data_IF_726380370787
#
_entry.id   IF_726380370787
#
_cell.length_a   1.000
_cell.length_b   1.000
_cell.length_c   1.000
_cell.angle_alpha   90.00
_cell.angle_beta   90.00
_cell.angle_gamma   90.00
#
_symmetry.space_group_name_H-M   'P 1'
#
loop_
_entity.id
_entity.type
_entity.pdbx_description
1 polymer ?
#
# COMPACT_ATOMS: atom_id res chain seq x y z
N UNK A 1 2.96 -19.99 20.82
CA UNK A 1 2.44 -19.41 19.21
C UNK A 1 4.57 -19.26 18.97
N UNK A 2 5.02 -19.61 18.07
CA UNK A 2 6.42 -19.46 18.06
C UNK A 2 6.31 -17.43 17.91
N UNK A 3 7.33 -16.96 17.94
CA UNK A 3 7.17 -15.60 18.22
C UNK A 3 7.52 -15.29 16.79
N UNK A 4 6.55 -14.50 15.79
CA UNK A 4 6.32 -14.02 14.70
C UNK A 4 7.42 -12.80 14.05
N UNK A 5 7.95 -13.41 13.39
CA UNK A 5 9.34 -12.16 13.12
C UNK A 5 8.65 -11.51 11.48
N UNK A 6 9.39 -10.41 11.77
CA UNK A 6 8.95 -8.98 10.75
C UNK A 6 9.18 -9.37 9.21
N UNK A 7 8.59 -9.36 8.19
CA UNK A 7 8.14 -10.23 6.80
C UNK A 7 8.37 -9.17 6.02
N UNK A 8 9.02 -9.23 4.50
CA UNK A 8 9.16 -10.53 4.32
C UNK A 8 10.84 -11.08 4.61
N UNK A 9 11.15 -12.19 4.55
CA UNK A 9 12.21 -12.63 5.60
C UNK A 9 13.48 -12.98 4.14
N UNK A 10 13.52 -11.29 3.24
CA UNK A 10 14.62 -11.22 2.51
C UNK A 10 15.77 -10.00 3.11
N UNK A 11 15.91 -9.60 2.20
CA UNK A 11 16.60 -7.85 2.14
C UNK A 11 15.52 -6.95 1.86
N UNK A 12 16.17 -6.10 2.48
CA UNK A 12 15.01 -4.11 2.59
C UNK A 12 13.76 -4.14 3.80
N UNK A 13 13.13 -3.31 3.24
CA UNK A 13 12.20 -3.03 4.48
C UNK A 13 11.14 -4.71 5.01
N UNK A 14 10.59 -4.35 6.01
CA UNK A 14 9.82 -5.45 6.53
C UNK A 14 8.45 -5.09 7.39
N UNK A 15 7.18 -5.25 7.31
CA UNK A 15 6.22 -5.14 8.19
C UNK A 15 6.39 -6.32 9.39
N UNK A 16 5.83 -5.40 10.40
CA UNK A 16 5.50 -6.10 11.65
C UNK A 16 4.50 -7.10 11.80
N UNK A 17 4.23 -8.02 12.58
CA UNK A 17 3.55 -9.23 12.78
C UNK A 17 2.25 -7.71 13.71
N UNK A 18 1.04 -8.32 13.14
CA UNK A 18 -0.62 -7.61 13.97
C UNK A 18 -0.21 -8.33 15.21
N UNK A 19 -0.17 -7.97 16.15
CA UNK A 19 -0.42 -8.82 17.30
C UNK A 19 -1.78 -9.35 17.83
N UNK A 20 -3.18 -9.44 16.90
CA UNK A 20 -4.41 -9.72 17.50
C UNK A 20 -4.81 -11.36 16.64
N UNK A 21 -5.14 -12.35 17.35
CA UNK A 21 -5.53 -13.31 17.01
C UNK A 21 -7.05 -13.49 16.18
N UNK A 22 -6.20 -13.20 14.66
CA UNK A 22 -8.00 -13.32 13.81
C UNK A 22 -8.90 -14.29 13.71
N UNK A 23 -8.61 -15.54 14.71
CA UNK A 23 -9.47 -16.41 15.20
C UNK A 23 -10.54 -16.37 16.64
N UNK A 24 -9.90 -15.46 17.15
CA UNK A 24 -10.78 -15.23 18.59
C UNK A 24 -11.95 -14.57 18.53
N UNK A 25 -12.97 -14.26 19.21
CA UNK A 25 -14.17 -14.45 19.47
C UNK A 25 -14.57 -12.95 18.85
N UNK A 26 -13.71 -11.87 19.34
CA UNK A 26 -13.51 -10.63 19.13
C UNK A 26 -13.58 -9.86 17.82
N UNK A 27 -12.63 -10.92 17.01
CA UNK A 27 -13.07 -10.88 15.50
C UNK A 27 -13.85 -11.21 14.94
N UNK A 28 -14.87 -10.14 14.54
CA UNK A 28 -15.57 -10.34 13.55
C UNK A 28 -15.80 -9.54 11.85
N UNK A 29 -16.00 -10.85 11.27
CA UNK A 29 -16.18 -10.78 9.49
C UNK A 29 -17.64 -10.24 9.49
N UNK A 30 -17.27 -8.98 9.07
CA UNK A 30 -18.60 -8.06 8.44
C UNK A 30 -18.74 -8.56 7.46
N UNK A 31 -17.99 -8.01 6.39
CA UNK A 31 -18.19 -8.40 5.03
C UNK A 31 -17.22 -9.01 4.08
N UNK A 32 -17.51 -9.13 2.71
CA UNK A 32 -16.43 -9.46 1.65
C UNK A 32 -16.64 -8.35 1.26
N UNK A 33 -15.48 -7.51 0.75
CA UNK A 33 -15.73 -6.09 0.22
C UNK A 33 -14.97 -5.94 -1.03
N UNK A 34 -14.61 -6.94 -1.83
CA UNK A 34 -13.76 -7.50 -2.92
C UNK A 34 -14.39 -8.67 -3.31
N UNK A 35 -14.49 -9.37 -4.25
CA UNK A 35 -14.64 -10.40 -4.95
C UNK A 35 -13.34 -10.73 -5.14
N UNK A 36 -13.01 -12.42 -4.78
CA UNK A 36 -11.92 -12.82 -4.92
C UNK A 36 -10.98 -12.60 -6.27
N UNK A 37 -10.10 -11.81 -6.22
CA UNK A 37 -9.32 -11.38 -7.53
C UNK A 37 -8.52 -12.20 -7.49
N UNK A 38 -7.23 -11.97 -8.34
CA UNK A 38 -6.03 -12.98 -8.59
C UNK A 38 -4.57 -12.74 -7.55
N UNK A 39 -4.89 -11.58 -6.95
CA UNK A 39 -4.05 -11.58 -5.30
C UNK A 39 -4.26 -11.48 -3.86
N UNK A 40 -5.61 -12.08 -4.24
CA UNK A 40 -6.59 -11.96 -2.88
C UNK A 40 -7.86 -11.36 -2.79
N UNK A 41 -8.59 -11.77 -1.80
CA UNK A 41 -9.59 -11.26 -1.34
C UNK A 41 -9.61 -10.03 -0.40
N UNK A 42 -10.63 -8.81 -0.34
CA UNK A 42 -10.65 -8.04 1.38
C UNK A 42 -11.93 -8.34 1.66
N UNK A 43 -11.58 -8.28 3.06
CA UNK A 43 -12.58 -9.10 4.29
C UNK A 43 -12.83 -7.53 5.56
N UNK A 44 -13.98 -6.84 5.33
CA UNK A 44 -14.12 -5.33 6.12
C UNK A 44 -14.36 -6.74 7.71
N UNK A 45 -13.56 -6.54 8.39
CA UNK A 45 -13.11 -7.23 9.97
C UNK A 45 -13.59 -5.77 10.82
N UNK A 46 -13.96 -6.57 12.27
CA UNK A 46 -14.23 -5.27 13.24
C UNK A 46 -13.50 -6.09 14.45
N UNK A 47 -12.30 -5.56 15.13
CA UNK A 47 -11.66 -5.90 16.32
C UNK A 47 -12.03 -5.19 17.23
N UNK A 48 -12.75 -5.25 18.53
CA UNK A 48 -13.20 -4.75 19.58
C UNK A 48 -14.32 -3.47 19.06
N UNK A 49 -14.06 -2.30 19.03
CA UNK A 49 -14.85 -1.59 18.42
C UNK A 49 -14.32 -0.59 16.99
N UNK A 50 -13.66 -1.00 16.64
CA UNK A 50 -12.75 -0.76 15.63
C UNK A 50 -13.35 -1.24 14.26
N UNK A 51 -13.50 -0.54 12.99
CA UNK A 51 -13.51 -1.52 12.02
C UNK A 51 -11.77 -1.32 11.04
N UNK A 52 -11.72 -2.48 10.36
CA UNK A 52 -10.31 -2.75 9.42
C UNK A 52 -10.65 -3.77 8.35
N UNK A 53 -10.13 -2.79 7.43
CA UNK A 53 -9.95 -3.80 5.73
C UNK A 53 -8.44 -5.22 6.27
N UNK A 54 -9.16 -6.32 6.47
CA UNK A 54 -8.53 -8.21 6.15
C UNK A 54 -8.31 -8.25 4.57
N UNK A 55 -6.85 -8.30 4.21
CA UNK A 55 -6.52 -8.31 2.79
C UNK A 55 -6.33 -9.92 3.23
N UNK A 56 -6.77 -11.07 2.56
CA UNK A 56 -6.16 -12.26 2.24
C UNK A 56 -5.11 -12.38 0.93
N UNK A 57 -4.04 -12.99 0.99
CA UNK A 57 -3.75 -13.07 -0.40
C UNK A 57 -3.79 -14.90 -0.84
N UNK A 58 -4.06 -14.88 -1.73
CA UNK A 58 -3.86 -16.48 -2.49
C UNK A 58 -2.57 -16.38 -2.93
N UNK A 59 -1.58 -17.94 -2.27
CA UNK A 59 -0.77 -18.12 -3.10
C UNK A 59 -0.97 -18.66 -4.73
N UNK A 60 -1.13 -17.06 -5.45
CA UNK A 60 -0.87 -17.40 -6.93
C UNK A 60 0.74 -17.28 -7.28
N UNK A 61 0.95 -18.38 -8.23
CA UNK A 61 2.21 -18.29 -8.50
C UNK A 61 2.71 -16.68 -8.82
N UNK A 62 4.14 -16.42 -8.79
CA UNK A 62 4.74 -15.03 -9.42
C UNK A 62 4.26 -15.20 -11.06
N UNK A 63 3.66 -14.12 -11.22
CA UNK A 63 2.69 -13.40 -12.60
C UNK A 63 3.32 -14.75 -14.20
N UNK A 64 2.69 -15.32 -14.85
CA UNK A 64 2.94 -16.30 -15.77
C UNK A 64 4.05 -15.49 -16.74
N UNK A 65 5.24 -16.15 -17.00
CA UNK A 65 6.13 -15.90 -18.22
C UNK A 65 7.63 -15.47 -17.12
N UNK A 66 7.91 -15.42 -15.59
CA UNK A 66 8.81 -15.41 -15.33
C UNK A 66 9.93 -16.57 -14.54
N UNK A 67 9.24 -17.70 -14.81
CA UNK A 67 10.34 -18.78 -14.68
C UNK A 67 11.55 -18.48 -15.39
N UNK A 68 11.81 -17.82 -16.28
CA UNK A 68 12.85 -18.28 -17.13
C UNK A 68 14.22 -16.60 -17.00
N UNK A 69 13.47 -15.72 -16.04
CA UNK A 69 13.78 -14.22 -15.86
C UNK A 69 15.26 -14.74 -14.76
N UNK A 70 14.97 -15.12 -14.00
CA UNK A 70 16.29 -15.76 -12.68
C UNK A 70 16.95 -16.69 -13.57
N UNK A 71 17.03 -17.63 -13.99
CA UNK A 71 17.85 -18.37 -15.14
C UNK A 71 18.34 -18.00 -15.72
N UNK A 72 18.44 -16.50 -16.12
CA UNK A 72 19.08 -15.23 -17.25
C UNK A 72 19.78 -14.56 -16.42
N UNK A 73 19.74 -14.57 -14.76
CA UNK A 73 20.08 -13.38 -14.46
C UNK A 73 21.55 -13.82 -13.56
N UNK A 74 22.05 -13.09 -12.33
CA UNK A 74 22.95 -13.70 -11.66
C UNK A 74 22.86 -14.38 -10.89
N UNK A 75 22.43 -15.69 -10.47
CA UNK A 75 21.65 -16.57 -9.40
C UNK A 75 22.48 -17.29 -8.73
N UNK A 76 24.16 -16.60 -8.77
CA UNK A 76 24.96 -16.84 -7.30
C UNK A 76 24.83 -15.81 -6.47
N UNK A 77 23.87 -14.68 -6.78
CA UNK A 77 23.45 -13.02 -6.07
C UNK A 77 22.80 -13.48 -4.82
N UNK A 78 21.46 -14.39 -5.65
CA UNK A 78 20.44 -14.97 -4.65
C UNK A 78 19.49 -16.26 -4.65
N UNK A 79 18.86 -16.46 -4.17
CA UNK A 79 18.45 -17.79 -4.25
C UNK A 79 17.26 -17.77 -5.00
N UNK A 80 16.68 -18.35 -5.63
CA UNK A 80 15.12 -18.44 -6.14
C UNK A 80 14.10 -18.46 -5.18
N UNK A 81 14.26 -18.82 -4.40
CA UNK A 81 13.20 -18.14 -3.37
C UNK A 81 13.15 -17.08 -2.38
N UNK A 82 14.46 -17.06 -2.59
CA UNK A 82 14.30 -15.39 -1.83
C UNK A 82 13.94 -14.55 -3.66
N UNK A 83 14.12 -14.66 -4.67
CA UNK A 83 13.90 -13.75 -5.60
C UNK A 83 12.29 -14.10 -6.06
N UNK A 84 11.79 -14.79 -5.50
CA UNK A 84 10.22 -14.98 -6.02
C UNK A 84 9.60 -14.29 -5.06
N UNK A 85 9.82 -14.16 -3.62
CA UNK A 85 9.39 -13.15 -2.79
C UNK A 85 9.77 -11.88 -2.94
N UNK A 86 10.06 -11.71 -4.00
CA UNK A 86 10.36 -10.01 -4.26
C UNK A 86 9.35 -9.19 -5.04
N UNK A 87 8.68 -10.68 -6.03
CA UNK A 87 7.36 -10.57 -6.99
C UNK A 87 6.03 -11.14 -6.40
N UNK A 88 6.25 -11.88 -5.25
CA UNK A 88 5.07 -12.46 -4.43
C UNK A 88 4.29 -11.33 -3.69
N UNK A 89 2.80 -11.39 -4.38
CA UNK A 89 1.74 -9.95 -3.90
C UNK A 89 2.09 -9.71 -2.27
N UNK A 90 1.76 -10.97 -1.78
CA UNK A 90 2.02 -10.61 -0.17
C UNK A 90 3.31 -10.29 0.40
N UNK A 91 4.18 -10.21 0.00
CA UNK A 91 5.75 -10.13 -0.19
C UNK A 91 5.92 -8.51 -0.47
N UNK A 92 5.58 -8.28 -1.49
CA UNK A 92 5.72 -6.85 -2.51
C UNK A 92 4.93 -6.15 -1.55
N UNK A 93 3.63 -6.23 -0.93
CA UNK A 93 2.32 -5.26 0.41
C UNK A 93 3.41 -5.08 1.38
N UNK A 94 3.81 -6.21 2.02
CA UNK A 94 4.51 -6.21 2.95
C UNK A 94 5.80 -4.93 3.07
N UNK A 95 6.86 -4.92 2.05
CA UNK A 95 8.10 -4.05 1.99
C UNK A 95 7.16 -2.83 1.21
N UNK A 96 6.36 -2.60 0.84
CA UNK A 96 5.93 -1.22 0.56
C UNK A 96 5.18 -0.89 1.49
N UNK A 97 4.45 -1.49 2.43
CA UNK A 97 3.97 -0.77 4.11
C UNK A 97 5.09 -0.51 4.88
N UNK A 98 6.14 -1.29 5.10
CA UNK A 98 7.36 -1.74 5.85
C UNK A 98 7.90 -0.09 5.50
N UNK A 99 8.10 -0.03 4.15
CA UNK A 99 9.23 1.39 3.57
C UNK A 99 8.09 2.51 3.86
N UNK A 100 7.11 2.78 3.69
CA UNK A 100 6.31 3.72 4.25
C UNK A 100 6.58 3.76 6.29
N UNK A 101 6.07 2.92 6.78
CA UNK A 101 6.57 3.04 8.16
C UNK A 101 8.14 3.24 8.52
N UNK A 102 9.31 2.76 7.76
CA UNK A 102 10.50 3.12 7.95
C UNK A 102 10.93 4.94 7.85
N UNK A 103 10.41 5.10 6.77
CA UNK A 103 10.46 6.71 6.68
C UNK A 103 8.99 7.93 7.03
N UNK A 104 8.11 7.21 8.18
CA UNK A 104 7.01 7.78 8.62
C UNK A 104 6.60 8.55 7.40
N UNK A 105 6.04 7.99 6.50
CA UNK A 105 5.26 8.11 5.21
C UNK A 105 3.87 7.21 4.86
N UNK A 106 3.59 6.82 6.01
CA UNK A 106 1.99 5.98 6.23
C UNK A 106 0.98 6.59 5.38
N UNK A 107 0.95 7.84 5.39
CA UNK A 107 -0.15 9.09 4.93
C UNK A 107 -0.05 8.82 3.91
N UNK A 108 0.88 7.89 2.76
CA UNK A 108 0.64 8.04 1.23
C UNK A 108 -0.40 6.59 0.54
N UNK A 109 -0.62 5.88 1.72
CA UNK A 109 -1.32 4.74 1.51
C UNK A 109 -2.50 4.53 2.67
N UNK A 110 -3.70 3.48 2.24
CA UNK A 110 -3.92 3.60 3.59
C UNK A 110 -2.82 2.73 4.53
N UNK A 111 -3.36 3.04 5.79
CA UNK A 111 -2.01 2.59 6.90
C UNK A 111 -2.23 0.85 7.42
N UNK A 112 -1.28 0.61 6.98
CA UNK A 112 -1.15 -1.08 7.69
C UNK A 112 -0.60 -1.05 9.01
N UNK A 113 -0.97 -2.03 9.69
CA UNK A 113 -1.14 -2.24 10.91
C UNK A 113 -0.26 -3.28 11.52
N UNK A 114 -0.06 -4.60 10.08
CA UNK A 114 0.95 -5.52 10.41
C UNK A 114 0.33 -6.43 9.55
N UNK A 115 1.11 -7.54 9.47
CA UNK A 115 0.15 -9.12 8.98
C UNK A 115 0.26 -9.90 9.61
N UNK A 116 -0.41 -10.99 8.99
CA UNK A 116 -1.17 -12.26 10.01
C UNK A 116 -1.34 -13.42 9.37
N UNK A 117 -1.15 -14.47 10.13
CA UNK A 117 -0.68 -15.57 9.52
C UNK A 117 -2.01 -16.29 10.37
N UNK A 118 -3.05 -16.58 9.55
CA UNK A 118 -4.09 -17.51 9.97
C UNK A 118 -4.05 -18.93 9.61
N UNK A 119 -4.22 -19.80 10.48
CA UNK A 119 -4.00 -21.16 10.31
C UNK A 119 -5.30 -21.48 9.92
N UNK A 120 -5.87 -22.24 8.67
CA UNK A 120 -6.83 -23.09 8.28
C UNK A 120 -7.45 -24.31 9.52
N UNK A 121 -8.76 -23.75 10.27
CA UNK A 121 -9.25 -24.29 11.41
C UNK A 121 -10.49 -24.33 10.86
N UNK A 122 -11.39 -25.03 12.00
CA UNK A 122 -12.77 -24.89 11.84
C UNK A 122 -13.27 -23.58 12.59
N UNK A 123 -12.81 -22.93 13.43
CA UNK A 123 -12.85 -21.62 13.38
C UNK A 123 -13.13 -20.85 12.40
N UNK A 124 -11.71 -20.74 11.40
CA UNK A 124 -11.87 -20.20 10.09
C UNK A 124 -13.08 -20.31 9.35
N UNK A 125 -13.24 -21.43 9.03
CA UNK A 125 -14.25 -21.86 8.12
C UNK A 125 -15.65 -21.69 8.84
N UNK A 126 -15.99 -21.68 10.20
CA UNK A 126 -16.98 -21.12 10.68
C UNK A 126 -17.33 -19.66 10.76
N UNK A 127 -15.89 -18.60 10.90
CA UNK A 127 -16.41 -17.05 10.42
C UNK A 127 -16.33 -16.94 8.88
N UNK A 128 -16.00 -17.94 7.78
CA UNK A 128 -16.43 -17.65 6.41
C UNK A 128 -17.53 -17.94 5.98
N UNK A 129 -17.83 -19.00 7.02
CA UNK A 129 -19.46 -19.89 6.67
C UNK A 129 -20.16 -18.61 7.29
N UNK A 130 -20.59 -18.17 7.89
CA UNK A 130 -20.98 -16.79 8.74
C UNK A 130 -21.03 -15.85 7.85
N UNK A 131 -20.06 -15.60 7.07
CA UNK A 131 -19.98 -14.08 5.97
C UNK A 131 -20.36 -14.67 4.95
N UNK A 132 -20.16 -15.88 3.95
CA UNK A 132 -21.19 -16.27 3.50
C UNK A 132 -22.77 -16.32 3.64
N UNK A 133 -22.74 -16.52 4.55
CA UNK A 133 -24.41 -16.89 4.36
C UNK A 133 -25.41 -15.32 4.68
N UNK A 134 -24.60 -14.34 4.30
CA UNK A 134 -24.93 -12.74 4.55
C UNK A 134 -25.60 -12.56 2.78
N UNK A 135 -25.11 -13.55 2.06
CA UNK A 135 -24.73 -12.88 0.54
C UNK A 135 -25.77 -14.08 -0.45
N UNK A 136 -27.05 -13.96 -1.49
CA UNK A 136 -27.36 -14.50 -2.13
C UNK A 136 -27.08 -15.42 -2.63
N UNK A 137 -25.25 -14.70 -3.30
CA UNK A 137 -24.91 -16.20 -4.28
C UNK A 137 -23.92 -16.63 -3.87
N UNK A 138 -23.66 -16.90 -2.75
CA UNK A 138 -22.64 -18.32 -2.04
C UNK A 138 -21.70 -18.83 -2.88
N UNK A 139 -21.02 -18.66 -3.93
CA UNK A 139 -20.44 -20.09 -4.11
C UNK A 139 -18.91 -19.17 -4.04
N UNK A 140 -18.06 -18.28 -3.69
CA UNK A 140 -17.12 -17.85 -4.02
C UNK A 140 -15.82 -17.84 -2.78
N UNK A 141 -16.49 -17.75 -1.86
CA UNK A 141 -15.16 -18.17 -0.58
C UNK A 141 -14.85 -19.27 -0.18
N UNK A 142 -15.60 -20.46 -0.70
CA UNK A 142 -15.09 -21.80 -0.47
C UNK A 142 -13.69 -21.75 -1.41
N UNK A 143 -13.59 -21.05 -2.11
CA UNK A 143 -12.19 -21.07 -3.28
C UNK A 143 -11.05 -20.66 -2.02
N UNK A 144 -11.28 -19.66 -1.22
CA UNK A 144 -9.89 -19.58 -0.44
C UNK A 144 -9.34 -20.49 0.97
N UNK A 145 -10.01 -21.47 1.30
CA UNK A 145 -10.38 -22.51 1.85
C UNK A 145 -9.49 -23.65 1.50
N UNK A 146 -9.64 -24.20 0.08
CA UNK A 146 -8.44 -24.69 -0.97
C UNK A 146 -7.22 -24.31 -1.50
N UNK A 147 -7.14 -23.24 -1.42
CA UNK A 147 -5.82 -22.45 -2.10
C UNK A 147 -4.47 -22.27 -0.88
N UNK A 148 -4.44 -22.80 -0.16
CA UNK A 148 -3.51 -22.10 1.07
C UNK A 148 -3.69 -22.84 2.45
N UNK A 149 -2.08 -23.00 2.54
CA UNK A 149 -1.93 -23.51 4.19
C UNK A 149 -0.78 -23.43 4.94
N UNK A 150 -0.31 -22.10 5.57
CA UNK A 150 -1.07 -21.37 6.22
C UNK A 150 -2.18 -20.20 5.66
N UNK A 151 -2.81 -19.47 5.60
CA UNK A 151 -3.37 -17.49 4.84
C UNK A 151 -2.35 -16.86 5.62
N UNK A 152 -2.28 -16.08 4.03
CA UNK A 152 -1.08 -14.86 4.95
C UNK A 152 -2.11 -13.31 4.36
N UNK A 153 -2.02 -12.76 5.28
CA UNK A 153 -3.11 -11.61 5.21
C UNK A 153 -2.38 -10.48 5.84
N UNK A 154 -3.05 -8.77 5.78
CA UNK A 154 -2.50 -7.36 6.12
C UNK A 154 -3.78 -7.39 6.31
N UNK A 155 -3.53 -6.51 7.75
CA UNK A 155 -4.66 -5.86 8.66
C UNK A 155 -4.32 -4.19 8.42
N UNK A 156 -5.15 -3.35 7.57
CA UNK A 156 -5.74 -2.29 6.82
C UNK A 156 -6.55 -1.20 7.64
N UNK A 157 -6.59 -0.09 7.80
CA UNK A 157 -7.21 1.12 8.12
C UNK A 157 -8.42 0.54 7.52
N UNK A 158 -9.53 0.54 7.78
CA UNK A 158 -11.01 0.92 6.89
C UNK A 158 -10.89 2.10 6.65
N UNK A 159 -11.05 2.24 5.13
CA UNK A 159 -11.60 3.37 4.60
C UNK A 159 -12.65 3.59 3.93
N UNK A 160 -13.91 4.29 4.58
CA UNK A 160 -15.15 4.73 4.65
C UNK A 160 -14.92 5.73 3.09
N UNK A 161 -16.24 4.69 1.82
CA UNK A 161 -16.29 4.92 0.68
C UNK A 161 -17.33 6.79 1.27
N UNK A 162 -17.43 7.32 -0.11
CA UNK A 162 -18.02 8.64 -0.08
C UNK A 162 -19.25 8.20 0.32
N UNK A 163 -20.42 8.92 1.07
CA UNK A 163 -21.57 8.80 1.69
C UNK A 163 -22.40 9.35 0.17
N UNK A 164 -22.97 8.70 -0.65
CA UNK A 164 -24.31 9.41 -1.38
C UNK A 164 -25.31 9.29 -0.92
N UNK A 165 -26.53 10.58 -0.74
CA UNK A 165 -27.12 10.85 -0.15
C UNK A 165 -28.39 9.38 0.35
N UNK A 166 -28.46 8.69 0.93
CA UNK A 166 -29.05 7.92 1.50
C UNK A 166 -30.72 8.37 1.18
N UNK A 167 -31.42 8.94 1.14
CA UNK A 167 -32.25 9.29 1.04
C UNK A 167 -32.88 9.47 -0.32
N UNK A 168 -31.98 9.36 -1.42
CA UNK A 168 -32.30 8.95 -3.01
C UNK A 168 -32.25 7.46 -3.39
N UNK A 169 -33.42 7.34 -3.58
CA UNK A 169 -34.22 6.50 -3.83
C UNK A 169 -33.53 6.04 -5.61
N UNK A 170 -32.41 5.19 -5.44
CA UNK A 170 -31.76 4.67 -6.88
C UNK A 170 -30.93 3.60 -6.50
N UNK A 171 -30.71 2.38 -7.19
CA UNK A 171 -29.69 1.63 -7.25
C UNK A 171 -28.51 1.95 -7.63
N UNK A 172 -27.72 3.26 -6.94
CA UNK A 172 -26.68 3.34 -6.91
C UNK A 172 -25.65 2.23 -6.84
N UNK A 173 -24.52 2.33 -7.11
CA UNK A 173 -23.38 1.36 -6.82
C UNK A 173 -22.50 2.27 -6.55
N UNK A 174 -22.73 2.37 -5.09
CA UNK A 174 -21.77 3.29 -4.10
C UNK A 174 -20.02 3.30 -4.94
N UNK A 175 -19.48 2.26 -5.35
CA UNK A 175 -18.24 2.39 -6.09
C UNK A 175 -18.67 3.58 -7.07
N UNK A 176 -19.68 3.85 -8.31
CA UNK A 176 -19.07 4.70 -8.97
C UNK A 176 -19.42 6.03 -8.73
N UNK A 177 -19.90 6.20 -7.26
CA UNK A 177 -19.76 7.67 -6.34
C UNK A 177 -18.53 8.12 -5.84
N UNK A 178 -17.94 7.04 -5.48
CA UNK A 178 -16.73 6.98 -4.54
C UNK A 178 -15.51 7.61 -6.00
N UNK A 179 -15.46 7.04 -7.11
CA UNK A 179 -14.60 6.63 -8.05
C UNK A 179 -14.95 8.32 -9.03
N UNK A 180 -16.40 8.72 -8.98
CA UNK A 180 -16.55 10.10 -9.38
C UNK A 180 -15.68 11.33 -8.81
N UNK A 181 -16.03 11.32 -7.44
CA UNK A 181 -15.32 11.86 -6.24
C UNK A 181 -14.16 12.06 -6.18
N UNK A 182 -13.30 11.10 -7.01
CA UNK A 182 -11.92 11.18 -7.05
C UNK A 182 -11.18 12.46 -7.84
N UNK A 183 -11.62 12.85 -8.51
CA UNK A 183 -11.46 13.69 -9.15
C UNK A 183 -10.90 15.18 -8.15
N UNK A 184 -11.11 15.23 -7.53
CA UNK A 184 -10.78 16.35 -6.37
C UNK A 184 -9.62 16.65 -6.02
N UNK A 185 -9.03 15.00 -5.66
CA UNK A 185 -8.05 14.53 -5.05
C UNK A 185 -7.00 14.03 -6.32
N UNK A 186 -6.84 14.08 -7.39
CA UNK A 186 -6.06 13.70 -8.20
C UNK A 186 -4.62 14.48 -8.29
N UNK A 187 -5.22 16.16 -8.30
CA UNK A 187 -3.80 17.00 -7.97
C UNK A 187 -2.76 16.05 -6.71
N UNK A 188 -3.54 15.53 -5.80
CA UNK A 188 -2.82 15.13 -4.37
C UNK A 188 -2.20 13.78 -4.53
N UNK A 189 -3.13 13.11 -5.17
CA UNK A 189 -2.54 11.48 -5.60
C UNK A 189 -1.45 11.49 -6.28
N UNK A 190 -1.41 12.27 -7.64
CA UNK A 190 -0.46 12.25 -8.72
C UNK A 190 1.03 12.93 -7.41
N UNK A 191 1.16 13.88 -6.94
CA UNK A 191 1.89 14.08 -5.78
C UNK A 191 2.15 13.02 -4.67
N UNK A 192 1.42 12.48 -4.74
CA UNK A 192 1.81 11.37 -3.81
C UNK A 192 2.38 10.34 -4.61
N UNK A 193 1.97 9.98 -5.63
CA UNK A 193 3.08 8.80 -6.81
C UNK A 193 4.37 9.46 -6.63
N UNK A 194 4.90 10.73 -6.53
CA UNK A 194 6.01 10.66 -6.73
C UNK A 194 7.02 11.04 -5.22
N UNK A 195 6.04 10.88 -4.49
CA UNK A 195 6.81 10.43 -2.80
C UNK A 195 7.16 9.38 -2.86
N UNK A 196 6.41 8.79 -3.63
CA UNK A 196 6.58 7.15 -3.31
C UNK A 196 7.32 6.48 -4.13
N UNK A 197 7.80 7.41 -5.32
CA UNK A 197 9.10 7.21 -6.22
C UNK A 197 9.82 7.22 -5.24
N UNK A 198 10.32 8.42 -4.65
CA UNK A 198 10.98 9.38 -3.84
C UNK A 198 11.54 8.77 -2.62
N UNK A 199 10.93 7.79 -2.65
CA UNK A 199 10.66 6.33 -1.48
C UNK A 199 11.00 5.20 -1.81
N UNK A 200 11.62 4.88 -2.98
CA UNK A 200 11.97 3.78 -3.96
C UNK A 200 11.18 2.52 -4.01
N UNK A 201 9.73 3.34 -4.66
CA UNK A 201 8.51 2.20 -4.50
C UNK A 201 8.42 2.75 -6.19
N UNK A 202 8.00 1.81 -7.18
CA UNK A 202 6.98 1.48 -8.10
C UNK A 202 5.91 1.12 -7.43
N UNK A 203 4.88 1.46 -7.89
CA UNK A 203 3.34 0.85 -7.77
C UNK A 203 2.96 -0.02 -8.39
N UNK A 204 3.08 0.17 -9.79
CA UNK A 204 3.25 -0.70 -11.14
C UNK A 204 1.31 -0.87 -11.09
N UNK A 205 0.58 -1.47 -10.24
CA UNK A 205 -0.95 -1.35 -10.23
C UNK A 205 -1.62 0.11 -10.05
N UNK A 206 -1.89 1.38 -11.19
CA UNK A 206 -2.70 2.25 -10.88
C UNK A 206 -3.47 2.04 -11.48
N UNK A 207 -4.97 2.21 -10.70
CA UNK A 207 -6.14 2.58 -11.76
C UNK A 207 -7.59 2.87 -10.42
N UNK A 208 -8.63 3.66 -11.29
CA UNK A 208 -9.40 4.66 -10.72
C UNK A 208 -9.56 3.77 -9.28
N UNK A 209 -9.80 2.31 -9.26
CA UNK A 209 -10.46 1.19 -8.59
C UNK A 209 -9.69 1.13 -7.37
N UNK A 210 -8.47 1.49 -7.55
CA UNK A 210 -7.26 1.21 -6.16
C UNK A 210 -7.16 2.57 -5.45
N UNK A 211 -8.29 3.15 -5.77
CA UNK A 211 -7.92 4.61 -4.79
C UNK A 211 -9.62 4.59 -3.97
N UNK A 212 -9.56 4.93 -3.03
CA UNK A 212 -10.74 5.17 -1.70
C UNK A 212 -10.84 6.85 -1.63
N UNK A 213 -11.54 7.58 -1.46
CA UNK A 213 -11.34 8.98 -1.13
C UNK A 213 -9.88 9.33 -0.96
N UNK A 214 -9.26 9.23 -2.44
CA UNK A 214 -8.27 9.77 -2.91
C UNK A 214 -6.88 9.33 -1.67
N UNK A 215 -7.44 7.85 -1.36
CA UNK A 215 -6.22 7.04 -0.02
C UNK A 215 -5.70 5.82 -1.25
N UNK A 216 -4.37 5.35 -1.31
CA UNK A 216 -3.69 4.05 -2.28
C UNK A 216 -4.39 3.12 -1.29
N UNK A 217 -5.23 2.00 -1.75
CA UNK A 217 -5.49 0.96 -0.75
C UNK A 217 -4.73 -0.25 -1.04
N UNK A 218 -4.22 -0.32 -2.74
CA UNK A 218 -3.44 -1.40 -2.88
C UNK A 218 -2.01 -1.40 -2.89
N UNK A 219 -0.98 -2.36 -2.52
CA UNK A 219 0.00 -1.96 -3.01
C UNK A 219 0.86 -3.61 -3.53
N UNK A 220 -0.27 -4.70 -3.73
CA UNK A 220 0.62 -5.46 -4.26
C UNK A 220 1.40 -6.16 -5.13
N UNK A 221 1.75 -5.52 -6.51
CA UNK A 221 2.13 -5.13 -7.38
C UNK A 221 3.46 -4.30 -6.97
N UNK A 222 3.64 -3.91 -6.14
CA UNK A 222 4.48 -2.71 -5.92
C UNK A 222 5.83 -3.05 -5.29
N UNK A 223 6.81 -2.88 -6.57
CA UNK A 223 8.21 -2.45 -5.96
C UNK A 223 9.32 -1.87 -5.62
N UNK A 224 9.89 -2.21 -4.46
CA UNK A 224 10.25 -1.37 -3.25
C UNK A 224 11.98 -2.12 -3.45
N UNK A 225 12.22 -0.91 -3.31
CA UNK A 225 14.35 -1.15 -3.30
C UNK A 225 14.60 -1.47 -1.69
N UNK A 226 15.41 -2.29 -1.71
CA UNK A 226 16.16 -3.12 -2.70
C UNK A 226 15.40 -4.40 -3.46
N UNK A 227 15.56 -4.37 -4.91
CA UNK A 227 14.53 -5.14 -6.13
C UNK A 227 15.56 -5.78 -6.74
N UNK A 228 15.47 -7.22 -7.50
CA UNK A 228 16.06 -7.96 -7.77
C UNK A 228 16.61 -6.95 -9.07
N UNK A 229 15.36 -6.31 -9.74
CA UNK A 229 15.48 -5.54 -10.65
C UNK A 229 15.90 -4.16 -10.67
N UNK A 230 16.22 -4.05 -9.40
CA UNK A 230 16.79 -2.20 -9.13
C UNK A 230 18.60 -2.47 -9.25
N UNK A 231 18.86 -0.95 -9.23
CA UNK A 231 20.13 -1.00 -9.77
C UNK A 231 21.46 -2.16 -8.77
N UNK A 232 22.29 -2.34 -9.17
CA UNK A 232 23.49 -3.28 -9.30
C UNK A 232 23.42 -4.46 -8.72
N UNK A 233 22.24 -4.84 -9.09
CA UNK A 233 21.89 -6.30 -9.14
C UNK A 233 22.15 -7.47 -9.84
N UNK A 234 21.76 -6.93 -11.31
CA UNK A 234 22.23 -7.07 -12.75
C UNK A 234 21.01 -8.44 -13.55
N UNK A 235 19.86 -8.81 -12.95
CA UNK A 235 18.83 -9.28 -13.58
C UNK A 235 18.33 -8.19 -15.01
N UNK A 236 18.53 -6.98 -14.16
CA UNK A 236 17.63 -5.64 -15.51
C UNK A 236 18.60 -4.77 -15.65
N UNK A 237 18.48 -4.17 -16.62
CA UNK A 237 19.58 -2.91 -16.49
C UNK A 237 18.98 -1.89 -16.01
N UNK A 238 19.65 -0.79 -15.41
CA UNK A 238 19.07 0.40 -14.26
C UNK A 238 17.79 0.97 -14.90
N UNK A 239 17.65 0.67 -16.30
CA UNK A 239 17.18 2.24 -16.79
C UNK A 239 15.33 1.73 -16.82
N UNK A 240 15.22 0.39 -16.46
CA UNK A 240 13.69 -0.76 -16.71
C UNK A 240 13.40 0.01 -15.10
N UNK A 241 14.13 -0.12 -13.99
CA UNK A 241 13.14 0.16 -12.78
C UNK A 241 13.05 1.56 -12.71
N UNK A 242 13.75 2.32 -13.58
CA UNK A 242 13.33 3.91 -13.57
C UNK A 242 11.88 4.19 -14.56
N UNK A 243 11.62 3.13 -15.86
CA UNK A 243 10.38 2.78 -16.40
C UNK A 243 9.48 2.63 -15.98
N UNK A 244 9.38 1.51 -15.06
CA UNK A 244 8.26 1.33 -13.99
C UNK A 244 7.84 2.64 -13.19
N UNK A 245 8.46 3.08 -13.19
CA UNK A 245 8.11 4.83 -12.40
C UNK A 245 7.70 5.30 -13.50
N UNK A 246 7.80 5.21 -14.38
CA UNK A 246 7.68 6.38 -15.53
C UNK A 246 5.76 6.21 -15.81
N UNK A 247 5.65 4.59 -15.92
CA UNK A 247 4.69 2.88 -16.34
C UNK A 247 3.71 4.20 -14.95
N UNK A 248 4.03 4.06 -14.24
CA UNK A 248 2.83 4.67 -12.82
C UNK A 248 2.61 6.10 -13.19
N UNK A 249 3.03 6.79 -14.12
CA UNK A 249 2.68 8.16 -14.46
C UNK A 249 1.37 7.97 -15.25
N UNK A 250 2.28 7.02 -16.21
CA UNK A 250 1.26 6.52 -17.78
C UNK A 250 -0.11 5.92 -16.98
N UNK A 251 0.13 4.87 -16.49
CA UNK A 251 -1.29 4.31 -15.55
C UNK A 251 -2.26 5.34 -14.81
N UNK A 252 -1.61 5.98 -14.11
CA UNK A 252 -2.22 7.27 -13.81
C UNK A 252 -2.89 7.93 -15.09
N UNK A 253 -2.16 8.55 -15.93
CA UNK A 253 -2.50 9.43 -16.93
C UNK A 253 -4.23 8.14 -17.67
N UNK A 254 -3.70 7.09 -17.87
CA UNK A 254 -5.10 5.87 -18.80
C UNK A 254 -5.86 5.37 -17.83
N UNK A 255 -5.63 5.08 -16.52
CA UNK A 255 -6.50 4.14 -15.67
C UNK A 255 -7.28 4.97 -14.59
N UNK A 256 -6.85 6.20 -14.83
CA UNK A 256 -7.58 7.16 -13.12
C UNK A 256 -7.84 8.74 -14.12
N UNK A 257 -7.22 9.37 -14.84
CA UNK A 257 -7.51 10.46 -15.35
C UNK A 257 -8.34 10.26 -16.41
N UNK A 258 -8.47 9.86 -17.65
CA UNK A 258 -8.71 9.35 -18.88
C UNK A 258 -10.35 8.50 -18.37
N UNK A 259 -9.88 7.54 -17.95
CA UNK A 259 -10.87 6.87 -17.16
C UNK A 259 -11.83 7.46 -16.19
N UNK A 260 -11.82 8.20 -15.35
CA UNK A 260 -12.56 9.14 -14.79
C UNK A 260 -13.51 10.13 -15.91
N UNK A 261 -12.42 10.40 -16.78
CA UNK A 261 -13.16 11.55 -18.05
C UNK A 261 -14.42 10.34 -18.93
N UNK A 262 -13.98 9.26 -19.20
CA UNK A 262 -14.90 8.51 -19.85
C UNK A 262 -16.09 8.30 -19.15
N UNK A 263 -15.96 7.69 -17.99
CA UNK A 263 -16.84 7.85 -16.93
C UNK A 263 -18.22 8.69 -16.81
N UNK A 264 -17.54 10.14 -17.00
CA UNK A 264 -18.33 11.35 -16.45
C UNK A 264 -19.08 11.77 -17.96
N UNK A 265 -18.67 11.34 -19.55
CA UNK A 265 -19.03 11.30 -20.26
C UNK A 265 -20.49 10.25 -20.58
N UNK A 266 -20.25 9.35 -19.95
CA UNK A 266 -21.48 8.58 -19.63
C UNK A 266 -22.25 8.82 -18.57
N UNK A 267 -22.37 9.97 -18.07
CA UNK A 267 -23.65 10.09 -16.65
C UNK A 267 -23.80 11.22 -17.04
N UNK A 268 -25.39 11.29 -16.85
CA UNK A 268 -26.19 12.18 -17.01
C UNK A 268 -26.48 13.52 -16.60
N UNK A 269 -26.77 14.65 -16.73
CA UNK A 269 -27.04 15.80 -15.95
C UNK A 269 -28.07 15.45 -14.49
N UNK A 270 -28.67 15.15 -14.72
CA UNK A 270 -29.63 14.15 -13.67
C UNK A 270 -28.75 13.58 -12.66
N UNK A 271 -28.06 12.31 -12.72
CA UNK A 271 -26.99 11.82 -12.17
C UNK A 271 -25.80 12.45 -11.28
N UNK A 272 -25.70 13.54 -11.93
CA UNK A 272 -24.77 14.34 -11.65
C UNK A 272 -25.17 15.68 -11.11
N UNK A 273 -26.38 15.91 -10.95
CA UNK A 273 -26.99 16.54 -9.70
C UNK A 273 -26.89 16.37 -8.34
N UNK A 274 -26.52 14.82 -7.83
CA UNK A 274 -26.59 14.21 -6.56
C UNK A 274 -24.91 14.30 -6.23
N UNK A 275 -24.04 14.85 -7.51
CA UNK A 275 -22.33 14.95 -6.36
C UNK A 275 -22.12 16.76 -6.88
N UNK A 276 -23.30 17.46 -5.97
CA UNK A 276 -23.23 18.62 -5.36
C UNK A 276 -21.72 19.28 -5.09
N UNK A 277 -20.76 20.36 -6.17
CA UNK A 277 -19.98 20.63 -5.50
C UNK A 277 -18.59 20.28 -6.14
N UNK A 278 -18.64 18.94 -6.54
CA UNK A 278 -17.58 18.15 -7.54
C UNK A 278 -17.21 18.87 -8.90
N UNK A 279 -15.47 18.76 -8.92
CA UNK A 279 -15.18 19.37 -10.93
C UNK A 279 -15.70 18.52 -11.85
N UNK A 280 -16.51 19.75 -12.58
CA UNK A 280 -17.01 18.51 -14.08
C UNK A 280 -15.80 18.50 -14.70
N UNK A 281 -15.05 19.15 -14.47
CA UNK A 281 -13.85 18.48 -15.40
C UNK A 281 -12.06 18.79 -15.41
N UNK A 282 -11.59 18.31 -15.27
CA UNK A 282 -10.20 17.89 -15.05
C UNK A 282 -9.18 17.79 -15.87
N UNK A 283 -8.34 19.41 -16.16
CA UNK A 283 -7.46 19.53 -16.84
C UNK A 283 -5.75 18.98 -16.13
N UNK A 284 -5.88 18.17 -15.54
CA UNK A 284 -5.02 17.64 -14.81
C UNK A 284 -4.18 16.61 -16.27
N UNK A 285 -2.99 16.23 -16.41
CA UNK A 285 -1.85 15.76 -16.88
C UNK A 285 -1.15 15.06 -16.39
N UNK A 286 -0.84 13.77 -16.02
CA UNK A 286 0.27 13.48 -15.38
C UNK A 286 1.55 12.58 -16.56
N UNK A 287 1.03 12.29 -17.35
CA UNK A 287 2.10 11.31 -18.20
C UNK A 287 1.42 12.43 -19.73
N UNK A 288 2.63 12.51 -20.81
CA UNK A 288 1.99 12.95 -22.27
C UNK A 288 1.85 11.07 -22.81
N UNK A 289 0.12 11.28 -23.49
CA UNK A 289 0.33 10.11 -23.98
C UNK A 289 0.20 10.55 -25.71
N UNK A 290 0.68 9.38 -26.29
CA UNK A 290 0.94 9.41 -28.08
C UNK A 290 -0.72 9.69 -28.51
N UNK A 291 -1.58 9.78 -27.88
CA UNK A 291 -2.70 10.31 -28.38
C UNK A 291 -3.23 11.60 -29.03
N UNK A 292 -2.58 12.25 -27.94
CA UNK A 292 -2.53 14.06 -27.94
C UNK A 292 -1.18 14.89 -27.52
N UNK A 293 -0.55 14.14 -28.40
CA UNK A 293 0.92 15.30 -28.46
C UNK A 293 0.56 16.66 -28.32
N UNK A 294 1.41 17.40 -27.36
CA UNK A 294 1.36 18.82 -27.17
C UNK A 294 2.48 18.92 -28.59
N UNK A 295 1.79 19.29 -29.31
CA UNK A 295 3.03 20.71 -30.67
C UNK A 295 3.97 21.70 -29.41
N UNK A 296 4.94 20.19 -28.69
CA UNK A 296 6.03 21.05 -28.03
C UNK A 296 7.10 21.51 -28.84
N UNK A 297 7.63 22.47 -28.65
CA UNK A 297 9.00 22.82 -29.62
C UNK A 297 9.77 21.70 -29.25
N UNK A 298 10.87 20.77 -30.26
CA UNK A 298 11.57 19.99 -29.30
C UNK A 298 12.66 20.50 -28.44
N UNK A 299 12.27 19.19 -27.76
CA UNK A 299 13.45 19.93 -26.53
C UNK A 299 14.80 18.71 -26.58
N UNK A 300 15.60 19.47 -26.37
CA UNK A 300 17.32 18.61 -26.40
C UNK A 300 16.82 17.23 -25.88
N UNK A 301 16.70 17.77 -24.70
CA UNK A 301 16.84 16.60 -23.50
C UNK A 301 16.13 15.26 -24.00
N UNK A 302 14.98 15.48 -24.73
CA UNK A 302 14.22 14.62 -25.41
C UNK A 302 14.82 13.73 -27.08
N UNK A 303 15.66 13.81 -27.23
CA UNK A 303 16.54 13.08 -28.30
C UNK A 303 17.66 12.35 -28.33
N UNK A 304 16.75 10.92 -27.17
CA UNK A 304 17.46 10.06 -27.04
C UNK A 304 16.80 9.25 -27.82
N UNK A 305 17.08 7.98 -28.15
CA UNK A 305 16.39 7.13 -28.28
C UNK A 305 15.48 6.37 -27.17
N UNK A 306 13.87 6.56 -27.61
CA UNK A 306 13.36 6.20 -26.25
C UNK A 306 13.37 4.73 -25.99
N UNK A 307 13.69 4.98 -24.81
CA UNK A 307 13.73 3.46 -24.18
C UNK A 307 12.12 3.22 -23.58
N UNK A 308 12.01 1.59 -24.08
CA UNK A 308 10.89 1.08 -23.43
C UNK A 308 10.59 1.78 -22.30
N UNK A 309 8.76 2.16 -22.19
CA UNK A 309 7.66 2.13 -21.11
C UNK A 309 7.53 0.75 -20.98
N UNK A 310 8.03 0.32 -19.23
CA UNK A 310 8.03 -0.47 -18.72
C UNK A 310 6.41 -1.17 -18.32
N UNK A 311 5.38 -1.53 -18.84
CA UNK A 311 3.94 -1.31 -18.09
C UNK A 311 3.01 -2.82 -17.65
N UNK A 312 2.18 -3.06 -16.73
CA UNK A 312 1.78 -4.38 -16.66
C UNK A 312 1.05 -5.10 -17.80
N UNK A 313 0.27 -4.11 -18.69
CA UNK A 313 -0.32 -4.32 -19.71
C UNK A 313 0.73 -4.84 -20.75
N UNK A 314 1.91 -4.96 -20.73
CA UNK A 314 2.61 -5.45 -21.72
C UNK A 314 2.80 -4.85 -23.48
N UNK A 315 2.12 -3.53 -22.98
CA UNK A 315 1.96 -2.78 -24.28
C UNK A 315 3.56 -2.35 -24.70
N UNK A 316 4.30 -1.95 -26.11
CA UNK A 316 5.09 -1.94 -27.11
C UNK A 316 4.68 0.09 -26.99
N UNK A 317 4.93 0.91 -25.86
CA UNK A 317 5.40 1.82 -25.58
C UNK A 317 6.44 2.56 -25.58
N UNK A 318 6.62 3.63 -25.88
CA UNK A 318 8.13 4.67 -25.36
C UNK A 318 8.02 5.57 -24.74
N UNK A 319 8.85 5.57 -23.69
CA UNK A 319 9.12 6.38 -22.81
C UNK A 319 9.83 7.64 -22.95
N UNK A 320 8.63 8.00 -23.11
CA UNK A 320 8.42 9.94 -23.60
C UNK A 320 8.69 10.89 -22.60
N UNK A 321 8.50 10.65 -21.36
CA UNK A 321 9.18 11.32 -20.39
C UNK A 321 9.67 10.72 -19.06
N UNK A 322 10.37 11.62 -18.53
CA UNK A 322 10.99 10.58 -17.17
C UNK A 322 10.53 10.82 -16.06
N UNK A 323 10.28 9.95 -14.73
CA UNK A 323 9.48 10.15 -13.62
C UNK A 323 10.74 11.50 -12.90
N UNK A 324 9.45 11.89 -12.11
CA UNK A 324 10.41 13.03 -11.12
C UNK A 324 11.84 12.28 -10.32
N UNK A 325 11.18 11.39 -10.16
CA UNK A 325 12.41 10.72 -8.55
C UNK A 325 12.34 9.46 -9.60
N UNK A 326 13.50 8.89 -10.00
CA UNK A 326 14.11 7.76 -10.17
C UNK A 326 13.93 6.73 -8.75
N UNK A 327 13.34 5.52 -8.82
CA UNK A 327 12.93 4.81 -7.75
C UNK A 327 14.40 3.94 -7.36
N UNK A 328 15.22 3.82 -8.20
CA UNK A 328 16.57 3.05 -8.25
C UNK A 328 17.53 3.95 -7.29
N UNK A 329 17.38 5.51 -7.48
CA UNK A 329 18.14 6.83 -6.54
C UNK A 329 18.52 6.08 -4.93
N UNK A 330 16.89 5.72 -4.34
CA UNK A 330 16.71 5.38 -2.93
C UNK A 330 17.77 4.94 -2.32
N UNK A 331 18.45 5.21 -1.44
CA UNK A 331 19.77 4.88 -1.10
C UNK A 331 19.03 4.47 0.97
N UNK A 332 19.11 3.02 0.65
CA UNK A 332 18.65 2.51 1.99
C UNK A 332 19.50 2.80 3.72
N UNK A 333 20.95 3.22 3.01
CA UNK A 333 21.58 3.41 4.21
C UNK A 333 21.21 4.64 4.76
N UNK A 334 20.94 5.70 3.86
CA UNK A 334 20.56 6.91 4.80
C UNK A 334 19.36 7.33 4.94
N UNK A 335 18.37 6.35 5.13
CA UNK A 335 17.05 5.86 5.68
C UNK A 335 17.33 5.66 7.14
N UNK A 336 18.28 3.99 7.14
CA UNK A 336 18.80 3.45 8.91
C UNK A 336 19.59 4.82 9.20
N UNK A 337 20.04 5.35 8.79
CA UNK A 337 21.04 6.22 9.45
C UNK A 337 19.99 7.61 10.19
N UNK A 338 19.04 8.18 9.73
CA UNK A 338 17.86 8.61 10.13
C UNK A 338 16.84 8.56 11.22
N UNK A 339 16.50 7.20 10.94
CA UNK A 339 15.79 5.95 12.10
C UNK A 339 16.87 5.77 13.43
N UNK A 340 18.21 5.66 13.55
CA UNK A 340 18.87 5.78 14.76
C UNK A 340 19.09 6.61 15.35
N UNK A 341 19.17 7.91 14.44
CA UNK A 341 19.17 9.17 15.06
C UNK A 341 17.51 10.02 16.00
N UNK A 342 16.79 9.56 15.19
CA UNK A 342 15.79 9.66 16.17
C UNK A 342 15.34 8.81 17.49
N UNK A 343 15.73 7.68 17.02
CA UNK A 343 15.86 6.41 18.49
C UNK A 343 16.59 7.39 19.43
N UNK A 344 18.04 7.69 19.11
CA UNK A 344 18.91 8.50 20.22
C UNK A 344 18.26 8.85 20.46
N UNK A 345 17.68 10.34 19.65
CA UNK A 345 17.04 11.61 20.65
C UNK A 345 16.12 11.47 21.02
N UNK A 346 14.83 10.34 20.82
CA UNK A 346 13.99 9.68 21.87
C UNK A 346 14.38 9.27 23.38
N UNK A 347 15.17 8.55 23.26
CA UNK A 347 15.71 8.06 24.39
C UNK A 347 16.48 8.89 25.29
N UNK A 348 17.38 10.50 24.61
CA UNK A 348 18.14 11.23 25.45
C UNK A 348 16.84 12.23 26.30
N UNK A 349 15.77 12.49 25.61
CA UNK A 349 14.40 13.36 25.97
C UNK A 349 14.07 12.48 27.20
N UNK A 350 14.18 11.40 27.21
CA UNK A 350 13.00 10.41 28.10
C UNK A 350 14.25 10.19 29.28
N UNK A 351 15.25 10.26 29.12
CA UNK A 351 16.68 10.02 30.27
C UNK A 351 16.75 11.30 31.25
N UNK A 352 16.38 12.57 30.12
CA UNK A 352 16.30 13.93 30.46
C UNK A 352 15.47 14.19 31.32
N UNK A 353 13.72 13.72 31.37
CA UNK A 353 13.12 13.74 32.20
C UNK A 353 13.23 12.70 33.08
N UNK A 354 13.53 11.25 33.39
CA UNK A 354 13.92 10.88 34.48
C UNK A 354 14.70 11.25 35.67
N UNK A 355 15.63 12.39 35.01
CA UNK A 355 16.74 12.85 36.49
C UNK A 355 15.75 13.88 37.19
N UNK A 356 14.65 14.29 37.09
CA UNK A 356 14.00 15.56 37.79
C UNK A 356 12.83 15.43 38.72
N UNK A 357 13.31 14.67 39.43
CA UNK A 357 12.55 14.18 40.88
C UNK A 357 12.70 13.51 42.22
N UNK A 358 12.39 14.85 43.07
CA UNK A 358 12.75 14.18 44.60
C UNK A 358 14.21 14.13 45.55
N UNK A 359 14.74 15.25 45.77
CA UNK A 359 15.09 15.80 47.05
C UNK A 359 14.02 16.04 48.03
N UNK A 360 13.56 15.29 48.76
CA UNK A 360 12.96 15.96 50.47
C UNK A 360 13.63 15.91 51.11
N UNK A 361 13.22 16.42 51.55
CA UNK A 361 14.14 17.32 53.19
C UNK A 361 13.51 16.68 54.19
N UNK A 362 14.36 15.76 54.77
CA UNK A 362 13.87 15.11 56.12
C UNK A 362 14.29 16.41 57.14
N UNK A 363 13.35 17.21 57.56
CA UNK A 363 13.67 17.62 59.12
C UNK A 363 13.32 16.78 60.38
N UNK A 364 14.99 16.93 61.26
CA UNK A 364 14.86 15.83 62.66
C UNK A 364 14.20 16.54 63.90
N UNK A 365 13.41 15.46 64.20
CA UNK A 365 13.10 15.36 65.59
C UNK A 365 13.39 16.26 66.55
N UNK A 366 12.58 16.58 67.66
CA UNK A 366 12.34 16.89 68.50
C UNK A 366 13.67 16.64 69.98
N UNK A 367 14.02 17.66 70.77
CA UNK A 367 15.11 17.25 71.76
C UNK A 367 14.21 17.67 72.84
N UNK A 368 14.22 16.54 73.88
CA UNK A 368 13.49 16.76 75.25
C UNK A 368 14.26 17.86 76.49
N UNK A 369 13.56 18.26 77.57
CA UNK A 369 13.66 18.96 78.46
C UNK A 369 14.68 18.82 79.43
N UNK A 370 15.27 19.26 79.85
CA UNK A 370 16.14 19.11 81.77
C UNK A 370 17.22 20.69 81.66
N UNK A 371 17.36 21.61 83.32
CA UNK A 371 16.66 21.70 84.04
C UNK A 371 17.67 22.08 85.30
N UNK A 372 17.14 23.51 86.08
CA UNK A 372 17.74 24.28 86.95
C UNK A 372 18.42 25.09 86.05
N UNK A 373 18.53 26.39 86.96
CA UNK A 373 18.24 26.78 88.12
C UNK A 373 17.07 28.11 88.07
#
# INVERSE_FOLDING_TARGET
MDDLKPLPDVDGPKLEPFGHDMLADYVEFLELVQIPSGHGAVIKIKIDDQCYALKIFFRTCPELGWYDVYDTGPTSTMRREDFDKHFAPFESECRAYGRLKELNREHLAVKAHGYVVIPVTEALTQKLRLLESKYEYGKKISNIEEKATPLMGIVKDWVDRVIVDPSLEGDYDQAGGDEICQVRHFPRMLRDIHKFHESGIAIRDLGLWQYINGVLVDLSLAWTIPHPYGPGRGWKPRWEFQSWAAGDLYSFQVNVIEEWRTRMEGETDECLLHYKGFPRTCSLRAYESLEQPRDLRPRPDRQRPFMLLSNIEGYDLDMVQLPRHDPGDFDPTRAKRQASRKRKRTTHETEKRGRGVKKTKTVKGQKKPGGAV
#
